data_IF_045806654048
#
_entry.id   IF_045806654048
#
_cell.length_a   1.000
_cell.length_b   1.000
_cell.length_c   1.000
_cell.angle_alpha   90.00
_cell.angle_beta   90.00
_cell.angle_gamma   90.00
#
_symmetry.space_group_name_H-M   'P 1'
#
loop_
_entity.id
_entity.type
_entity.pdbx_description
1 polymer ?
#
# COMPACT_ATOMS: atom_id res chain seq x y z
N UNK A 1 -67.11 -0.87 14.70
CA UNK A 1 -66.59 0.09 13.95
C UNK A 1 -66.19 0.56 15.75
N UNK A 2 -64.64 0.45 15.65
CA UNK A 2 -63.95 1.38 16.60
C UNK A 2 -62.46 0.72 16.26
N UNK A 3 -61.80 2.49 16.15
CA UNK A 3 -60.67 2.52 15.32
C UNK A 3 -59.70 2.56 16.32
N UNK A 4 -58.64 1.96 16.89
CA UNK A 4 -57.68 1.18 17.28
C UNK A 4 -56.74 2.57 17.05
N UNK A 5 -56.49 3.56 18.08
CA UNK A 5 -55.68 4.49 17.31
C UNK A 5 -54.41 4.79 18.56
N UNK A 6 -53.73 3.99 18.56
CA UNK A 6 -52.18 3.87 19.33
C UNK A 6 -50.73 3.46 18.80
N UNK A 7 -50.40 4.67 18.16
CA UNK A 7 -49.14 4.37 17.56
C UNK A 7 -48.23 4.39 18.89
N UNK A 8 -47.66 4.31 19.47
CA UNK A 8 -46.68 4.18 20.38
C UNK A 8 -45.64 4.67 19.68
N UNK A 9 -44.90 6.20 20.44
CA UNK A 9 -43.93 6.84 20.23
C UNK A 9 -42.85 6.08 20.54
N UNK A 10 -42.16 5.49 19.66
CA UNK A 10 -40.60 4.48 20.26
C UNK A 10 -39.55 5.72 20.61
N UNK A 11 -39.40 6.27 21.72
CA UNK A 11 -38.51 6.50 22.19
C UNK A 11 -37.30 6.51 21.52
N UNK A 12 -36.42 7.22 20.94
CA UNK A 12 -35.02 7.21 20.14
C UNK A 12 -34.31 7.12 21.81
N UNK A 13 -33.88 6.00 21.70
CA UNK A 13 -32.64 6.43 22.95
C UNK A 13 -31.14 6.77 22.10
N UNK A 14 -30.28 6.90 23.16
CA UNK A 14 -29.40 8.13 22.53
C UNK A 14 -28.07 6.41 22.52
N UNK A 15 -27.42 6.50 21.15
CA UNK A 15 -26.41 5.91 20.58
C UNK A 15 -24.79 5.69 21.44
N UNK A 16 -25.17 4.03 21.85
CA UNK A 16 -23.96 3.80 22.51
C UNK A 16 -22.37 3.40 21.79
N UNK A 17 -21.49 4.62 21.63
CA UNK A 17 -19.79 4.97 20.38
C UNK A 17 -19.60 3.12 21.07
N UNK A 18 -19.58 2.01 19.91
CA UNK A 18 -18.92 1.05 19.86
C UNK A 18 -17.77 1.62 19.31
N UNK A 19 -16.33 1.55 19.48
CA UNK A 19 -15.23 1.82 18.70
C UNK A 19 -15.28 1.69 16.99
N UNK A 20 -15.15 2.49 16.20
CA UNK A 20 -15.17 2.18 14.95
C UNK A 20 -16.54 2.01 13.84
N UNK A 21 -17.31 1.72 14.68
CA UNK A 21 -18.88 0.95 13.92
C UNK A 21 -19.47 2.15 12.72
N UNK A 22 -19.22 3.49 12.84
CA UNK A 22 -20.15 4.24 12.43
C UNK A 22 -19.80 5.87 12.12
N UNK A 23 -18.76 5.86 11.45
CA UNK A 23 -18.00 6.92 11.51
C UNK A 23 -18.71 7.82 10.05
N UNK A 24 -19.78 7.18 8.85
CA UNK A 24 -20.61 7.82 8.13
C UNK A 24 -22.09 8.00 8.94
N UNK A 25 -22.14 7.00 9.82
CA UNK A 25 -23.52 7.81 10.45
C UNK A 25 -22.87 9.04 11.07
N UNK A 26 -22.55 9.18 12.09
CA UNK A 26 -21.69 10.28 13.03
C UNK A 26 -21.21 11.12 11.88
N UNK A 27 -20.82 11.40 11.07
CA UNK A 27 -20.53 12.60 10.33
C UNK A 27 -21.71 12.97 9.42
N UNK A 28 -22.83 12.15 9.26
CA UNK A 28 -24.22 12.25 8.63
C UNK A 28 -24.86 13.84 9.70
N UNK A 29 -25.25 12.35 10.78
CA UNK A 29 -25.46 13.63 12.02
C UNK A 29 -25.04 14.84 12.01
N UNK A 30 -23.71 15.14 12.31
CA UNK A 30 -22.79 15.60 12.69
C UNK A 30 -23.24 17.04 11.59
N UNK A 31 -23.69 16.65 9.99
CA UNK A 31 -24.00 17.33 8.85
C UNK A 31 -25.62 17.70 8.87
N UNK A 32 -26.31 17.48 10.04
CA UNK A 32 -28.09 17.42 9.94
C UNK A 32 -28.65 16.38 9.45
N UNK A 33 -28.01 14.98 9.09
CA UNK A 33 -28.79 14.01 8.80
C UNK A 33 -29.01 13.08 9.59
N UNK A 34 -30.72 13.12 10.24
CA UNK A 34 -31.23 11.56 10.90
C UNK A 34 -31.17 10.70 10.09
N UNK A 35 -30.19 9.55 10.48
CA UNK A 35 -30.21 8.02 9.80
C UNK A 35 -31.20 7.46 10.61
N UNK A 36 -32.57 6.65 10.20
CA UNK A 36 -33.32 5.85 11.12
C UNK A 36 -32.47 4.14 11.16
N UNK A 37 -32.72 3.62 12.52
CA UNK A 37 -32.07 2.48 12.98
C UNK A 37 -32.60 1.66 11.75
N UNK A 38 -33.49 1.41 10.51
CA UNK A 38 -33.78 0.28 9.64
C UNK A 38 -33.02 0.73 8.62
N UNK A 39 -32.14 1.94 8.52
CA UNK A 39 -31.06 2.08 7.41
C UNK A 39 -29.85 2.25 8.14
N UNK A 40 -29.63 1.73 9.07
CA UNK A 40 -28.13 1.68 9.80
C UNK A 40 -27.37 0.37 8.90
N UNK A 41 -28.24 -0.68 8.90
CA UNK A 41 -27.83 -2.36 7.84
C UNK A 41 -26.90 -2.05 6.76
N UNK A 42 -27.58 -0.37 6.11
CA UNK A 42 -27.34 -0.11 4.45
C UNK A 42 -25.92 0.35 4.89
N UNK A 43 -25.86 1.66 5.66
CA UNK A 43 -24.83 2.00 5.96
C UNK A 43 -23.44 1.23 6.33
N UNK A 44 -23.38 0.50 7.61
CA UNK A 44 -22.28 -0.65 7.68
C UNK A 44 -22.02 -1.22 6.61
N UNK A 45 -22.69 -1.83 5.30
CA UNK A 45 -22.84 -2.55 4.53
C UNK A 45 -21.92 -1.84 3.85
N UNK A 46 -21.79 -0.65 3.56
CA UNK A 46 -21.17 0.57 2.88
C UNK A 46 -19.54 0.86 3.28
N UNK A 47 -19.54 1.02 4.62
CA UNK A 47 -18.36 0.58 5.32
C UNK A 47 -17.71 0.01 5.26
N UNK A 48 -18.07 -1.83 5.44
CA UNK A 48 -17.28 -2.70 5.35
C UNK A 48 -17.26 -3.18 3.62
N UNK A 49 -17.39 -2.41 3.10
CA UNK A 49 -17.25 -2.67 1.55
C UNK A 49 -16.07 -1.56 1.42
N UNK A 50 -16.16 -0.54 1.90
CA UNK A 50 -15.16 0.79 1.56
C UNK A 50 -14.02 0.23 2.73
N UNK A 51 -13.77 -0.58 3.24
CA UNK A 51 -12.39 -1.28 4.13
C UNK A 51 -11.39 -1.45 3.27
N UNK A 52 -11.80 -2.01 1.84
CA UNK A 52 -11.12 -2.73 0.80
C UNK A 52 -10.44 -1.29 -0.40
N UNK A 53 -10.95 -0.63 0.09
CA UNK A 53 -10.62 0.74 -0.82
C UNK A 53 -11.37 1.01 -1.60
N UNK A 54 -11.40 2.13 -2.60
CA UNK A 54 -11.80 2.09 -4.26
C UNK A 54 -12.07 0.73 -5.03
N UNK A 55 -11.03 -0.18 -4.83
CA UNK A 55 -11.36 -1.53 -5.48
C UNK A 55 -12.69 -2.41 -5.28
N UNK A 56 -12.89 -2.27 -4.34
CA UNK A 56 -14.33 -2.64 -3.57
C UNK A 56 -15.23 -1.77 -4.97
N UNK A 57 -15.30 -1.27 -5.53
CA UNK A 57 -16.29 -0.38 -6.31
C UNK A 57 -15.98 -0.39 -7.70
N UNK A 58 -14.71 -1.30 -8.02
CA UNK A 58 -14.31 -2.13 -9.17
C UNK A 58 -15.22 -2.64 -10.59
N UNK A 59 -15.69 -3.71 -9.63
CA UNK A 59 -16.84 -4.80 -10.55
C UNK A 59 -17.66 -3.80 -10.64
N UNK A 60 -17.57 -3.94 -12.27
CA UNK A 60 -18.72 -3.59 -13.09
C UNK A 60 -20.06 -3.93 -13.13
N UNK A 61 -21.09 -2.84 -13.39
CA UNK A 61 -22.52 -3.47 -13.32
C UNK A 61 -22.92 -4.58 -14.48
N UNK A 62 -23.43 -5.47 -14.14
CA UNK A 62 -23.87 -6.56 -15.14
C UNK A 62 -24.88 -5.78 -15.97
N UNK A 63 -24.37 -5.49 -17.23
CA UNK A 63 -25.40 -5.59 -18.43
C UNK A 63 -25.81 -6.85 -19.01
N UNK A 64 -26.27 -8.23 -18.45
CA UNK A 64 -26.35 -9.00 -19.57
C UNK A 64 -25.79 -9.32 -20.66
N UNK A 65 -26.89 -9.43 -21.64
CA UNK A 65 -26.25 -9.59 -23.39
C UNK A 65 -25.64 -8.59 -23.66
N UNK A 66 -26.04 -7.60 -23.03
CA UNK A 66 -24.86 -6.21 -23.30
C UNK A 66 -23.86 -6.50 -22.69
N UNK A 67 -22.98 -6.61 -21.80
CA UNK A 67 -22.20 -7.24 -21.42
C UNK A 67 -20.99 -6.91 -22.51
N UNK A 68 -19.64 -5.93 -22.38
CA UNK A 68 -18.57 -6.51 -23.28
C UNK A 68 -18.06 -7.57 -22.68
N UNK A 69 -17.99 -8.30 -21.71
CA UNK A 69 -17.15 -9.36 -21.46
C UNK A 69 -18.27 -10.74 -21.66
N UNK A 70 -19.50 -10.99 -22.34
CA UNK A 70 -20.63 -11.79 -21.92
C UNK A 70 -20.18 -13.24 -22.79
N UNK A 71 -19.00 -12.94 -23.75
CA UNK A 71 -18.45 -14.25 -24.69
C UNK A 71 -17.86 -14.96 -23.44
N UNK A 72 -17.40 -14.21 -22.89
CA UNK A 72 -16.06 -15.00 -21.48
C UNK A 72 -16.80 -14.85 -20.02
N UNK A 73 -17.87 -14.80 -20.80
CA UNK A 73 -18.94 -14.91 -19.03
C UNK A 73 -19.04 -16.24 -19.17
N UNK A 74 -18.25 -16.64 -17.44
CA UNK A 74 -18.71 -18.06 -17.15
C UNK A 74 -20.29 -18.21 -16.67
N UNK A 75 -21.17 -17.21 -16.28
CA UNK A 75 -22.43 -17.58 -15.91
C UNK A 75 -23.10 -17.62 -17.36
N UNK A 76 -23.20 -16.94 -18.31
CA UNK A 76 -23.78 -17.47 -19.52
C UNK A 76 -22.97 -18.74 -20.14
N UNK A 77 -21.87 -19.43 -20.04
CA UNK A 77 -21.58 -20.52 -20.31
C UNK A 77 -21.99 -21.56 -19.66
N UNK A 78 -22.31 -21.22 -18.61
CA UNK A 78 -23.05 -22.19 -17.72
C UNK A 78 -24.76 -22.19 -17.69
N UNK A 79 -25.31 -21.64 -18.69
CA UNK A 79 -26.76 -21.30 -18.56
C UNK A 79 -27.10 -21.02 -17.60
N UNK A 80 -26.86 -19.90 -16.65
CA UNK A 80 -27.44 -19.77 -15.82
C UNK A 80 -27.99 -17.92 -15.69
N UNK A 81 -28.60 -17.80 -14.64
CA UNK A 81 -29.82 -16.55 -14.88
C UNK A 81 -28.61 -15.17 -14.80
N UNK A 82 -28.42 -14.34 -15.17
CA UNK A 82 -27.56 -13.08 -15.48
C UNK A 82 -27.77 -12.19 -14.09
N UNK A 83 -27.32 -11.93 -13.34
CA UNK A 83 -28.22 -10.40 -12.22
C UNK A 83 -28.09 -9.04 -12.98
N UNK A 84 -28.97 -8.55 -13.77
CA UNK A 84 -28.56 -7.31 -14.32
C UNK A 84 -28.83 -6.20 -13.42
N UNK A 85 -28.04 -5.36 -13.55
CA UNK A 85 -28.31 -4.29 -12.62
C UNK A 85 -27.65 -4.28 -11.42
N UNK A 86 -27.45 -5.35 -10.95
CA UNK A 86 -26.42 -5.52 -9.72
C UNK A 86 -24.76 -5.65 -10.13
N UNK A 87 -23.87 -5.63 -9.25
CA UNK A 87 -22.43 -5.66 -9.07
C UNK A 87 -21.84 -7.53 -10.14
N UNK A 88 -21.21 -7.43 -10.62
CA UNK A 88 -20.87 -8.45 -11.50
C UNK A 88 -20.05 -9.44 -10.28
N UNK A 89 -20.71 -10.62 -10.44
CA UNK A 89 -20.45 -11.58 -9.09
C UNK A 89 -19.07 -12.01 -9.65
N UNK A 90 -18.78 -12.17 -11.19
CA UNK A 90 -17.57 -12.74 -11.83
C UNK A 90 -16.49 -12.03 -11.38
N UNK A 91 -16.53 -10.92 -11.75
CA UNK A 91 -15.31 -9.79 -11.25
C UNK A 91 -15.09 -9.91 -9.60
N UNK A 92 -16.16 -10.15 -9.14
CA UNK A 92 -16.14 -9.95 -7.29
C UNK A 92 -15.24 -11.20 -6.66
N UNK A 93 -15.53 -12.09 -7.53
CA UNK A 93 -15.11 -13.51 -7.20
C UNK A 93 -13.50 -13.34 -7.49
N UNK A 94 -13.27 -13.40 -8.71
CA UNK A 94 -12.07 -13.18 -9.15
C UNK A 94 -10.84 -12.25 -8.08
N UNK A 95 -11.37 -10.85 -8.28
CA UNK A 95 -10.89 -10.04 -7.40
C UNK A 95 -10.48 -10.57 -6.26
N UNK A 96 -11.45 -10.78 -4.97
CA UNK A 96 -11.71 -11.79 -3.71
C UNK A 96 -10.65 -12.72 -3.81
N UNK A 97 -10.55 -13.77 -5.13
CA UNK A 97 -9.41 -14.96 -5.27
C UNK A 97 -8.25 -14.76 -5.12
N UNK A 98 -7.74 -13.35 -5.91
CA UNK A 98 -6.27 -12.64 -5.92
C UNK A 98 -5.88 -12.26 -4.86
N UNK A 99 -6.71 -11.66 -4.34
CA UNK A 99 -6.53 -10.99 -2.99
C UNK A 99 -6.25 -12.27 -1.67
N UNK A 100 -7.14 -13.50 -1.54
CA UNK A 100 -6.89 -13.93 -1.18
C UNK A 100 -5.42 -15.24 -1.36
N UNK A 101 -5.08 -15.48 -2.36
CA UNK A 101 -3.89 -16.13 -2.83
C UNK A 101 -2.63 -15.36 -2.18
N UNK A 102 -2.74 -14.15 -2.69
CA UNK A 102 -1.58 -12.91 -2.51
C UNK A 102 -1.47 -12.67 -1.10
N UNK A 103 -2.75 -12.93 -0.31
CA UNK A 103 -2.52 -12.83 1.14
C UNK A 103 -1.36 -14.29 1.84
N UNK A 104 -2.57 -15.33 1.51
CA UNK A 104 -1.53 -16.36 1.55
C UNK A 104 -0.21 -16.87 1.43
N UNK A 105 0.36 -16.31 -0.21
CA UNK A 105 1.41 -16.70 -0.50
C UNK A 105 2.65 -15.33 0.45
N UNK A 106 2.09 -14.45 1.11
CA UNK A 106 3.18 -13.34 1.41
C UNK A 106 2.77 -13.67 3.42
N UNK A 107 2.29 -14.81 4.28
CA UNK A 107 1.29 -14.65 5.30
C UNK A 107 1.22 -13.57 5.96
N UNK A 108 0.25 -13.03 5.22
CA UNK A 108 -0.72 -11.93 5.50
C UNK A 108 -2.03 -11.75 6.56
N UNK A 109 -1.55 -11.46 7.58
CA UNK A 109 -2.79 -11.62 8.28
C UNK A 109 -3.38 -10.16 8.25
N UNK A 110 -4.84 -10.12 8.11
CA UNK A 110 -5.91 -9.35 7.47
C UNK A 110 -6.66 -8.53 8.93
N UNK A 111 -6.77 -9.07 9.99
CA UNK A 111 -6.66 -8.57 11.46
C UNK A 111 -5.46 -8.05 11.81
N UNK A 112 -4.66 -8.26 11.48
CA UNK A 112 -3.14 -7.82 12.28
C UNK A 112 -3.54 -5.98 11.73
N UNK A 113 -3.17 -5.06 12.70
CA UNK A 113 -3.24 -3.67 12.24
C UNK A 113 -1.67 -3.51 11.81
N UNK A 114 -0.44 -4.41 11.79
CA UNK A 114 0.69 -4.20 11.17
C UNK A 114 0.75 -4.42 9.68
N UNK A 115 -0.26 -5.04 9.21
CA UNK A 115 -0.45 -5.50 7.58
C UNK A 115 -1.41 -4.43 7.23
N UNK A 116 -2.23 -3.35 7.92
CA UNK A 116 -2.87 -2.73 6.87
C UNK A 116 -2.72 -1.96 5.42
N UNK A 117 -0.80 -1.58 5.65
CA UNK A 117 -0.35 -0.94 4.24
C UNK A 117 -0.40 -2.19 3.40
N UNK A 118 -0.08 -3.27 3.51
CA UNK A 118 0.12 -4.45 2.50
C UNK A 118 -1.11 -4.69 2.33
N UNK A 119 -2.67 -4.77 3.01
CA UNK A 119 -3.24 -5.05 2.78
C UNK A 119 -4.09 -4.58 1.60
N UNK A 120 -3.69 -2.65 2.18
CA UNK A 120 -4.23 -1.20 0.95
C UNK A 120 -3.66 -1.96 -0.56
N UNK A 121 -2.38 -2.20 -0.21
CA UNK A 121 -1.57 -2.99 -1.37
C UNK A 121 -1.69 -4.22 -2.81
N UNK A 122 -2.71 -4.96 -1.68
CA UNK A 122 -2.77 -6.78 -2.17
C UNK A 122 -4.04 -5.74 -2.86
N UNK A 123 -5.18 -4.94 -2.05
CA UNK A 123 -6.65 -4.87 -3.03
C UNK A 123 -5.81 -4.43 -4.07
N UNK A 124 -4.87 -2.77 -3.98
CA UNK A 124 -4.87 -1.91 -5.29
C UNK A 124 -4.41 -3.34 -6.51
N UNK A 125 -3.45 -4.39 -5.94
CA UNK A 125 -2.98 -5.00 -6.73
C UNK A 125 -3.72 -5.84 -7.47
N UNK A 126 -4.77 -6.73 -7.28
CA UNK A 126 -5.92 -7.68 -7.46
C UNK A 126 -7.31 -6.25 -8.14
N UNK A 127 -7.31 -5.09 -7.86
CA UNK A 127 -7.75 -4.51 -8.34
C UNK A 127 -6.98 -3.94 -9.95
N UNK A 128 -6.19 -3.59 -10.12
CA UNK A 128 -5.12 -3.47 -11.59
C UNK A 128 -5.28 -4.49 -12.42
N UNK A 129 -5.25 -6.09 -11.68
CA UNK A 129 -5.12 -6.77 -12.48
C UNK A 129 -6.79 -6.68 -13.14
N UNK A 130 -7.51 -6.38 -12.34
CA UNK A 130 -8.82 -7.11 -12.78
C UNK A 130 -8.82 -6.11 -14.25
N UNK A 131 -8.74 -4.78 -13.91
CA UNK A 131 -8.42 -4.21 -15.17
C UNK A 131 -7.57 -4.57 -16.53
N UNK A 132 -6.22 -5.02 -16.22
CA UNK A 132 -5.79 -5.91 -17.05
C UNK A 132 -6.47 -7.06 -18.16
N UNK A 133 -6.83 -7.67 -17.12
CA UNK A 133 -7.77 -8.45 -17.42
C UNK A 133 -9.05 -8.20 -18.24
N UNK A 134 -9.81 -7.25 -18.35
CA UNK A 134 -10.73 -6.54 -19.22
C UNK A 134 -10.00 -6.43 -20.52
N UNK A 135 -8.95 -5.35 -20.62
CA UNK A 135 -8.17 -4.86 -21.68
C UNK A 135 -7.68 -5.86 -21.99
N UNK A 136 -7.10 -7.33 -21.68
CA UNK A 136 -6.96 -8.61 -22.45
C UNK A 136 -8.04 -9.15 -23.09
N UNK A 137 -9.27 -9.17 -22.36
CA UNK A 137 -10.33 -9.33 -22.96
C UNK A 137 -10.72 -8.76 -24.23
N UNK A 138 -10.56 -7.23 -24.41
CA UNK A 138 -11.00 -6.39 -25.50
C UNK A 138 -9.94 -6.89 -26.44
N UNK A 139 -8.77 -6.94 -26.32
CA UNK A 139 -7.37 -7.37 -27.23
C UNK A 139 -7.79 -8.49 -27.62
N UNK A 140 -8.53 -9.75 -27.20
CA UNK A 140 -9.04 -10.81 -27.59
C UNK A 140 -10.10 -10.21 -28.64
N UNK A 141 -11.07 -9.74 -28.54
CA UNK A 141 -12.12 -8.83 -29.41
C UNK A 141 -11.49 -8.29 -30.93
N UNK A 142 -10.46 -7.72 -30.23
CA UNK A 142 -10.41 -6.78 -31.43
C UNK A 142 -8.95 -7.05 -31.65
N UNK A 143 -8.21 -7.57 -32.28
CA UNK A 143 -6.56 -7.68 -31.91
C UNK A 143 -5.17 -7.11 -32.65
N UNK A 144 -5.89 -6.19 -33.37
CA UNK A 144 -5.48 -4.76 -34.52
C UNK A 144 -4.51 -4.35 -33.08
N UNK A 145 -3.04 -4.22 -33.85
CA UNK A 145 -2.50 -2.84 -32.63
C UNK A 145 -2.33 -1.57 -32.89
N UNK A 146 -3.14 -1.33 -34.54
CA UNK A 146 -3.24 -0.31 -34.61
C UNK A 146 -4.72 0.07 -35.52
N UNK A 147 -5.17 1.14 -35.09
CA UNK A 147 -6.63 1.49 -35.61
C UNK A 147 -6.42 2.76 -36.24
N UNK A 148 -6.87 2.72 -37.35
CA UNK A 148 -7.14 3.95 -38.17
C UNK A 148 -8.22 4.62 -37.80
N UNK A 149 -7.81 6.20 -37.58
CA UNK A 149 -8.70 7.07 -36.79
C UNK A 149 -8.68 8.28 -37.85
N UNK A 150 -9.69 8.48 -38.05
CA UNK A 150 -10.13 10.15 -38.90
C UNK A 150 -9.42 11.37 -37.78
N UNK A 151 -8.60 11.65 -38.47
CA UNK A 151 -7.75 12.64 -37.66
C UNK A 151 -7.98 14.11 -38.17
N UNK A 152 -8.76 14.32 -39.17
CA UNK A 152 -8.98 15.36 -39.79
C UNK A 152 -10.00 14.99 -41.41
N UNK A 153 -10.19 16.19 -41.82
CA UNK A 153 -10.78 16.36 -42.95
C UNK A 153 -10.31 17.27 -43.77
N UNK A 154 -10.20 16.84 -44.59
CA UNK A 154 -8.86 17.88 -46.08
C UNK A 154 -10.09 19.30 -46.81
N UNK A 155 -9.86 20.04 -47.03
CA UNK A 155 -10.57 21.37 -47.37
C UNK A 155 -11.20 20.80 -48.43
N UNK A 156 -10.95 20.14 -49.15
CA UNK A 156 -12.32 19.27 -50.17
C UNK A 156 -13.10 18.56 -49.23
N UNK A 157 -13.47 18.57 -48.53
CA UNK A 157 -14.46 17.43 -47.39
C UNK A 157 -13.39 15.70 -47.22
N UNK A 158 -12.89 15.53 -47.62
CA UNK A 158 -12.22 14.00 -47.71
C UNK A 158 -11.40 13.81 -46.65
N UNK A 159 -12.19 12.75 -45.47
CA UNK A 159 -11.75 12.35 -44.29
C UNK A 159 -9.76 11.86 -44.88
N UNK A 160 -8.79 12.30 -43.91
CA UNK A 160 -7.81 12.08 -43.29
C UNK A 160 -7.56 10.64 -42.15
N UNK A 161 -6.84 9.78 -42.85
CA UNK A 161 -6.77 8.72 -41.46
C UNK A 161 -5.30 9.07 -41.14
N UNK A 162 -5.45 8.29 -40.14
CA UNK A 162 -4.00 8.41 -39.45
C UNK A 162 -4.09 6.86 -38.05
N UNK A 163 -3.33 6.20 -39.00
CA UNK A 163 -3.20 4.73 -37.59
C UNK A 163 -2.51 5.33 -36.35
N UNK A 164 -3.44 5.06 -35.12
CA UNK A 164 -2.89 5.20 -34.14
C UNK A 164 -3.52 3.96 -32.91
N UNK A 165 -2.41 3.52 -31.87
CA UNK A 165 -1.60 2.69 -31.48
C UNK A 165 -3.38 2.34 -30.53
N UNK A 166 -3.47 0.88 -30.68
CA UNK A 166 -5.12 0.30 -29.87
C UNK A 166 -4.56 1.19 -28.61
N UNK A 167 -5.71 1.78 -27.86
CA UNK A 167 -6.02 1.74 -26.25
C UNK A 167 -5.48 1.17 -25.59
N UNK A 168 -5.94 -0.52 -25.39
CA UNK A 168 -5.90 -1.33 -25.08
C UNK A 168 -4.39 -2.13 -24.99
N UNK A 169 -3.99 -1.86 -25.73
CA UNK A 169 -2.34 -2.32 -25.26
C UNK A 169 -1.77 -1.11 -24.73
N UNK A 170 -2.13 0.14 -25.02
CA UNK A 170 -1.20 1.00 -24.25
C UNK A 170 -1.39 0.93 -22.76
N UNK A 171 -2.90 0.88 -22.24
CA UNK A 171 -3.29 0.96 -21.03
C UNK A 171 -2.90 -0.73 -20.21
N UNK A 172 -2.82 -1.89 -20.94
CA UNK A 172 -2.21 -2.88 -20.70
C UNK A 172 -0.35 -2.58 -20.21
N UNK A 173 0.15 -1.97 -20.98
CA UNK A 173 1.59 -1.86 -20.61
C UNK A 173 1.68 -1.06 -19.43
N UNK A 174 1.01 0.13 -19.20
CA UNK A 174 0.94 1.28 -18.21
C UNK A 174 0.48 0.15 -17.04
N UNK A 175 -0.41 -0.30 -16.78
CA UNK A 175 -0.81 -1.33 -15.63
C UNK A 175 -0.10 -2.69 -15.47
N UNK A 176 0.73 -3.17 -16.67
CA UNK A 176 1.90 -4.02 -16.41
C UNK A 176 2.92 -3.51 -15.54
N UNK A 177 3.33 -2.44 -16.05
CA UNK A 177 4.31 -1.58 -14.98
C UNK A 177 4.07 -1.22 -13.86
N UNK A 178 2.55 -1.05 -13.34
CA UNK A 178 2.43 -0.70 -12.02
C UNK A 178 2.06 -2.06 -11.06
N UNK A 179 1.67 -3.20 -11.92
CA UNK A 179 1.60 -4.31 -10.83
C UNK A 179 3.09 -4.69 -11.01
N UNK A 180 4.28 -4.71 -11.40
CA UNK A 180 5.44 -5.00 -11.09
C UNK A 180 5.86 -4.01 -10.25
N UNK A 181 5.79 -2.96 -9.82
CA UNK A 181 6.39 -1.98 -9.11
C UNK A 181 5.51 -2.51 -7.69
N UNK A 182 4.28 -2.85 -7.61
CA UNK A 182 3.75 -3.19 -6.93
C UNK A 182 4.44 -4.46 -5.96
N UNK A 183 4.43 -5.47 -7.05
CA UNK A 183 4.63 -7.05 -6.43
C UNK A 183 6.09 -6.90 -5.66
N UNK A 184 6.93 -5.72 -6.27
CA UNK A 184 8.30 -5.37 -5.98
C UNK A 184 8.28 -4.87 -4.67
N UNK A 185 7.66 -3.80 -4.72
CA UNK A 185 7.58 -3.46 -3.03
C UNK A 185 6.36 -4.08 -2.12
N UNK A 186 5.79 -5.15 -2.35
CA UNK A 186 5.37 -6.06 -1.43
C UNK A 186 6.47 -7.03 -0.88
N UNK A 187 7.04 -7.68 -1.73
CA UNK A 187 8.67 -7.97 -1.19
C UNK A 187 9.67 -7.26 -0.33
N UNK A 188 9.79 -6.33 -0.98
CA UNK A 188 10.51 -5.56 -0.22
C UNK A 188 10.18 -5.12 1.38
N UNK A 189 8.98 -4.42 1.58
CA UNK A 189 8.23 -4.76 2.98
C UNK A 189 8.84 -6.11 3.68
N UNK A 190 8.59 -7.01 3.05
CA UNK A 190 8.56 -8.34 3.83
C UNK A 190 9.82 -8.47 4.46
N UNK A 191 11.06 -8.37 3.60
CA UNK A 191 12.80 -7.88 3.38
C UNK A 191 12.82 -7.40 4.40
N UNK A 192 12.10 -6.21 4.74
CA UNK A 192 12.73 -5.08 5.31
C UNK A 192 12.07 -5.67 6.94
N UNK A 193 10.60 -5.97 6.88
CA UNK A 193 10.21 -6.61 8.43
C UNK A 193 11.41 -7.95 8.73
N UNK A 194 11.54 -8.66 7.63
CA UNK A 194 12.70 -10.00 8.30
C UNK A 194 13.89 -9.37 8.95
N UNK A 195 14.36 -8.39 7.75
CA UNK A 195 15.86 -7.76 8.36
C UNK A 195 15.88 -6.55 9.57
N UNK A 196 14.74 -5.79 9.65
CA UNK A 196 14.46 -5.52 11.13
C UNK A 196 14.23 -6.50 12.22
N UNK A 197 13.88 -7.66 11.99
CA UNK A 197 13.43 -8.69 12.87
C UNK A 197 14.95 -9.54 13.18
N UNK A 198 15.66 -9.44 12.82
CA UNK A 198 17.30 -10.05 12.65
C UNK A 198 17.95 -8.65 13.20
N UNK A 199 17.78 -7.52 13.10
CA UNK A 199 18.51 -6.52 13.60
C UNK A 199 17.99 -6.23 15.17
N UNK A 200 16.68 -6.87 15.62
CA UNK A 200 16.23 -6.67 16.74
C UNK A 200 17.01 -7.23 17.67
N UNK A 201 17.03 -9.04 17.24
CA UNK A 201 18.10 -9.95 17.97
C UNK A 201 19.20 -9.43 18.21
N UNK A 202 19.94 -8.56 17.21
CA UNK A 202 21.02 -8.43 17.39
C UNK A 202 21.75 -7.37 18.40
N UNK A 203 20.44 -6.32 18.28
CA UNK A 203 20.91 -5.38 19.20
C UNK A 203 20.99 -5.24 20.64
N UNK A 204 20.33 -6.92 20.85
CA UNK A 204 20.03 -7.75 22.57
C UNK A 204 21.48 -7.86 22.58
N UNK A 205 22.28 -8.37 21.67
CA UNK A 205 23.32 -9.25 21.40
C UNK A 205 25.02 -8.26 21.47
N UNK A 206 24.44 -7.07 20.54
CA UNK A 206 25.45 -5.84 19.93
C UNK A 206 25.50 -5.17 21.60
N UNK A 207 23.86 -4.91 22.51
CA UNK A 207 24.23 -4.29 24.23
C UNK A 207 24.87 -5.24 25.06
N UNK A 208 24.75 -6.49 24.93
CA UNK A 208 25.31 -6.94 26.14
C UNK A 208 27.00 -6.94 25.46
N UNK A 209 27.67 -6.99 24.47
CA UNK A 209 28.91 -6.97 23.99
C UNK A 209 29.14 -5.44 24.19
N UNK A 210 28.79 -4.38 24.23
CA UNK A 210 29.03 -2.92 24.70
C UNK A 210 29.30 -2.86 26.02
N UNK A 211 28.31 -3.82 26.69
CA UNK A 211 28.21 -3.96 28.64
C UNK A 211 29.08 -4.52 28.85
N UNK A 212 29.80 -5.80 28.18
CA UNK A 212 30.69 -6.47 28.58
C UNK A 212 32.25 -5.74 28.50
N UNK A 213 32.57 -4.76 27.18
CA UNK A 213 33.14 -4.16 26.72
C UNK A 213 33.54 -2.91 27.80
N UNK A 214 32.53 -2.52 28.17
CA UNK A 214 32.46 -1.28 29.33
C UNK A 214 33.10 -1.57 30.77
N UNK A 215 32.48 -2.93 30.93
CA UNK A 215 33.09 -3.60 32.38
C UNK A 215 34.26 -4.00 32.03
N UNK A 216 35.45 -4.75 31.16
CA UNK A 216 36.82 -4.45 30.57
C UNK A 216 37.31 -3.21 30.69
N UNK A 217 37.03 -2.58 30.48
CA UNK A 217 37.50 -0.71 30.59
C UNK A 217 37.63 -0.79 32.04
N UNK A 218 36.34 -0.63 32.62
CA UNK A 218 36.31 -0.40 33.95
C UNK A 218 37.23 -1.21 34.57
N UNK A 219 37.54 -2.50 34.46
CA UNK A 219 38.09 -3.32 35.37
C UNK A 219 39.82 -3.30 35.00
N UNK A 220 40.20 -2.47 34.17
CA UNK A 220 41.53 -2.35 33.78
C UNK A 220 42.31 -1.06 33.98
N UNK A 221 41.09 -0.23 33.94
CA UNK A 221 40.84 1.03 34.67
C UNK A 221 41.19 1.24 36.32
N UNK A 222 40.47 0.15 36.91
CA UNK A 222 40.55 -0.28 38.81
C UNK A 222 42.10 -0.76 38.63
N UNK A 223 42.72 -1.51 37.80
CA UNK A 223 43.95 -2.73 37.60
C UNK A 223 45.00 -1.61 37.88
N UNK A 224 44.48 -0.15 36.97
CA UNK A 224 45.95 0.29 36.39
C UNK A 224 46.38 1.68 37.49
N UNK A 225 45.91 1.95 38.72
CA UNK A 225 46.28 2.84 40.14
C UNK A 225 47.22 2.45 40.77
N UNK A 226 48.50 2.19 40.17
CA UNK A 226 49.63 2.18 40.56
C UNK A 226 50.03 3.25 40.03
N UNK A 227 50.29 4.75 40.29
CA UNK A 227 51.19 5.48 39.53
C UNK A 227 52.49 5.32 40.31
N UNK A 228 53.98 4.90 40.16
CA UNK A 228 55.05 5.13 40.88
C UNK A 228 54.81 7.17 40.73
N UNK A 229 55.25 7.54 42.16
CA UNK A 229 55.81 9.03 42.31
C UNK A 229 57.31 9.14 41.66
N UNK A 230 57.14 10.27 40.62
CA UNK A 230 58.61 10.94 39.86
C UNK A 230 59.47 11.69 40.84
N UNK A 231 60.18 11.27 40.85
CA UNK A 231 60.99 12.14 41.88
C UNK A 231 61.51 13.31 40.99
N UNK A 232 61.07 14.70 41.41
CA UNK A 232 61.71 16.05 41.16
C UNK A 232 63.43 16.23 40.62
N UNK A 233 63.65 16.17 39.56
CA UNK A 233 65.24 17.18 39.27
C UNK A 233 65.14 18.08 39.24
N UNK A 234 65.66 18.79 39.99
CA UNK A 234 66.04 20.43 39.62
C UNK A 234 66.83 20.79 38.43
N UNK A 235 66.36 21.60 37.43
CA UNK A 235 67.75 21.40 36.57
C UNK A 235 67.71 22.95 36.72
N UNK A 236 68.99 23.27 36.92
CA UNK A 236 69.37 24.52 36.92
C UNK A 236 69.78 25.51 35.09
N UNK A 237 69.32 26.61 35.12
CA UNK A 237 69.51 27.35 33.99
C UNK A 237 71.11 27.58 33.92
N UNK A 238 71.51 27.16 32.39
CA UNK A 238 72.59 28.16 32.12
C UNK A 238 72.35 27.91 30.52
N UNK A 239 72.22 29.13 30.11
CA UNK A 239 72.75 30.41 29.22
C UNK A 239 73.16 30.08 27.94
N UNK A 240 72.07 30.34 27.04
CA UNK A 240 72.30 31.34 25.76
C UNK A 240 73.12 29.73 24.49
N UNK A 241 72.38 29.69 23.24
CA UNK A 241 72.96 30.02 22.01
C UNK A 241 71.64 29.84 20.62
N UNK A 242 71.63 31.18 20.02
CA UNK A 242 70.78 31.45 18.90
C UNK A 242 71.05 30.22 17.58
N UNK A 243 69.93 30.31 16.89
CA UNK A 243 70.35 29.57 15.86
C UNK A 243 68.79 29.69 14.70
N UNK A 244 68.76 30.04 13.52
CA UNK A 244 68.12 30.50 12.94
C UNK A 244 67.87 29.54 11.68
N UNK A 245 66.57 28.76 11.30
CA UNK A 245 66.54 27.93 10.17
C UNK A 245 64.96 27.70 9.52
N UNK A 246 64.86 27.74 8.27
CA UNK A 246 63.48 28.52 7.41
C UNK A 246 62.68 27.25 6.91
N UNK A 247 61.60 27.59 7.09
CA UNK A 247 60.50 27.17 5.76
C UNK A 247 60.56 25.96 5.08
N UNK A 248 59.74 24.93 5.12
CA UNK A 248 58.68 24.45 3.89
C UNK A 248 57.63 23.98 3.60
N UNK A 249 56.42 24.10 3.46
CA UNK A 249 55.16 23.53 3.16
C UNK A 249 55.44 22.53 2.41
N UNK A 250 54.06 21.79 2.29
CA UNK A 250 54.80 20.31 0.71
C UNK A 250 53.07 19.53 1.37
N UNK A 251 52.13 20.09 0.36
CA UNK A 251 51.40 19.00 -0.40
C UNK A 251 51.18 17.82 -0.14
N UNK A 252 49.97 17.39 0.46
CA UNK A 252 49.53 16.05 0.31
C UNK A 252 48.42 15.71 -0.79
N UNK A 253 48.96 14.79 -1.52
CA UNK A 253 47.74 14.12 -2.60
C UNK A 253 46.75 13.24 -2.56
N UNK A 254 45.74 13.11 -2.42
CA UNK A 254 44.68 12.88 -2.31
C UNK A 254 44.68 11.48 -3.50
N UNK A 255 44.28 10.08 -2.85
CA UNK A 255 44.02 9.33 -3.59
C UNK A 255 42.14 8.77 -3.19
#
# INVERSE_FOLDING_TARGET
MKSDNDKEKKELQPFKESVGGHFLAKHAEDAGVTIPADKLSIIHGFMDRAKFGHQAALPMVCRGNKCPLINVCPLKEAGLDLPVGKKCPVEKSVIEQWVFRTMESLDIDPDDPEYAVDMDMVYELAGIELLRMRLAASLAEEPDVYREKIVGYSPQGDPIYDDKPNMSLLLLEKYSKVVAKLRDQLVATRKSQAQVGKLAGDKSVRSANILEKAKRIAERRASSRDIEDAEIIEVKDDEEQEGSGQQSEGDIPLL
#
